data_IF_108320649172
#
_entry.id   IF_108320649172
#
_cell.length_a   1.000
_cell.length_b   1.000
_cell.length_c   1.000
_cell.angle_alpha   90.00
_cell.angle_beta   90.00
_cell.angle_gamma   90.00
#
_symmetry.space_group_name_H-M   'P 1'
#
loop_
_entity.id
_entity.type
_entity.pdbx_description
1 polymer ?
#
# COMPACT_ATOMS: atom_id res chain seq x y z
N UNK A 1 9.72 19.72 -13.65
CA UNK A 1 10.23 20.83 -12.69
C UNK A 1 10.73 20.76 -11.63
N UNK A 2 11.16 19.11 -11.30
CA UNK A 2 12.18 18.38 -10.35
C UNK A 2 12.24 17.05 -10.65
N UNK A 3 13.25 16.70 -11.37
CA UNK A 3 13.45 15.83 -11.96
C UNK A 3 14.75 15.22 -10.81
N UNK A 4 14.35 13.41 -10.49
CA UNK A 4 15.20 12.96 -9.50
C UNK A 4 13.95 13.00 -8.24
N UNK A 5 13.43 13.27 -7.97
CA UNK A 5 12.83 13.53 -6.77
C UNK A 5 11.67 12.37 -6.96
N UNK A 6 11.17 11.64 -7.74
CA UNK A 6 10.76 10.37 -7.61
C UNK A 6 10.57 9.29 -7.88
N UNK A 7 10.28 7.98 -7.38
CA UNK A 7 10.80 7.08 -8.46
C UNK A 7 9.90 5.81 -7.21
N UNK A 8 9.82 4.65 -8.07
CA UNK A 8 8.92 3.13 -7.48
C UNK A 8 10.03 2.53 -6.99
N UNK A 9 9.53 1.79 -5.72
CA UNK A 9 10.29 0.62 -5.06
C UNK A 9 10.42 -0.53 -6.04
N UNK A 10 11.04 -1.56 -5.66
CA UNK A 10 11.45 -2.60 -6.24
C UNK A 10 11.06 -3.44 -5.55
N UNK A 11 9.48 -2.97 -4.97
CA UNK A 11 8.85 -4.94 -3.47
C UNK A 11 7.81 -4.49 -3.99
N UNK A 12 6.54 -4.97 -3.24
CA UNK A 12 5.51 -5.30 -3.11
C UNK A 12 4.59 -3.58 -3.23
N UNK A 13 4.98 -3.03 -2.49
CA UNK A 13 4.70 -1.74 -2.32
C UNK A 13 4.29 -1.00 -3.68
N UNK A 14 5.88 -0.80 -4.61
CA UNK A 14 6.12 -0.12 -5.50
C UNK A 14 5.09 -1.06 -6.80
N UNK A 15 4.77 -2.57 -6.29
CA UNK A 15 4.06 -3.29 -7.72
C UNK A 15 2.51 -2.89 -7.26
N UNK A 16 2.21 -2.66 -6.32
CA UNK A 16 0.50 -1.79 -5.48
C UNK A 16 0.37 -0.61 -6.83
N UNK A 17 1.64 0.26 -6.32
CA UNK A 17 0.98 1.47 -7.36
C UNK A 17 1.35 1.09 -8.67
N UNK A 18 2.31 -0.14 -9.13
CA UNK A 18 1.63 -0.38 -10.90
C UNK A 18 0.48 -0.92 -11.00
N UNK A 19 0.30 -1.79 -10.28
CA UNK A 19 -1.32 -2.07 -10.76
C UNK A 19 -2.18 -0.78 -10.43
N UNK A 20 -2.18 0.03 -9.59
CA UNK A 20 -3.25 1.12 -9.61
C UNK A 20 -2.84 1.85 -10.80
N UNK A 21 -1.68 2.21 -11.93
CA UNK A 21 -1.97 2.91 -12.91
C UNK A 21 -2.24 1.90 -14.11
N UNK A 22 -1.81 0.38 -13.81
CA UNK A 22 -2.47 -0.41 -14.79
C UNK A 22 -3.43 -0.35 -14.86
N UNK A 23 -4.88 -0.10 -13.81
CA UNK A 23 -6.44 -0.30 -14.00
C UNK A 23 -6.66 1.16 -14.77
N UNK A 24 -6.13 2.50 -14.72
CA UNK A 24 -6.57 3.58 -15.10
C UNK A 24 -5.75 3.50 -16.60
N UNK A 25 -4.95 3.23 -16.43
CA UNK A 25 -4.40 3.15 -18.16
C UNK A 25 -5.70 2.29 -19.17
N UNK A 26 -5.99 0.98 -18.48
CA UNK A 26 -6.97 0.10 -18.73
C UNK A 26 -8.33 0.58 -19.08
N UNK A 27 -8.71 1.71 -18.31
CA UNK A 27 -9.95 2.51 -18.49
C UNK A 27 -10.38 2.82 -17.12
N UNK A 28 -10.03 2.80 -16.41
CA UNK A 28 -10.29 2.96 -15.04
C UNK A 28 -11.38 1.67 -14.76
N UNK A 29 -11.75 1.61 -12.86
CA UNK A 29 -12.81 1.22 -12.72
C UNK A 29 -12.93 -0.34 -12.47
N UNK A 30 -13.51 -1.25 -13.17
CA UNK A 30 -13.88 -2.27 -13.16
C UNK A 30 -13.24 -3.39 -14.44
N UNK A 31 -12.24 -2.29 -15.33
CA UNK A 31 -11.62 -2.92 -16.50
C UNK A 31 -10.82 -3.91 -16.42
N UNK A 32 -9.99 -4.46 -15.49
CA UNK A 32 -9.10 -5.44 -14.99
C UNK A 32 -9.90 -6.71 -13.87
N UNK A 33 -11.22 -6.34 -14.04
CA UNK A 33 -12.26 -7.15 -12.41
C UNK A 33 -12.06 -8.65 -13.26
N UNK A 34 -12.55 -9.36 -12.30
CA UNK A 34 -12.71 -10.85 -12.61
C UNK A 34 -11.25 -11.52 -12.78
N UNK A 35 -11.23 -13.18 -13.43
CA UNK A 35 -9.73 -14.02 -13.84
C UNK A 35 -9.09 -13.40 -14.72
N UNK A 36 -7.89 -13.65 -14.51
CA UNK A 36 -6.41 -12.81 -15.35
C UNK A 36 -6.82 -13.11 -16.73
N UNK A 37 -6.61 -11.90 -17.54
CA UNK A 37 -6.31 -12.04 -19.00
C UNK A 37 -5.53 -12.17 -19.64
N UNK A 38 -4.53 -12.52 -20.53
CA UNK A 38 -3.66 -12.20 -21.14
C UNK A 38 -3.71 -10.74 -22.21
N UNK A 39 -4.88 -11.04 -22.97
CA UNK A 39 -5.39 -10.15 -23.92
C UNK A 39 -5.41 -8.62 -23.43
N UNK A 40 -5.67 -8.31 -22.18
CA UNK A 40 -6.46 -7.42 -21.33
C UNK A 40 -4.75 -6.69 -20.45
N UNK A 41 -4.16 -7.74 -19.81
CA UNK A 41 -2.85 -7.09 -19.67
C UNK A 41 -2.06 -6.87 -20.47
N UNK A 42 -1.67 -7.42 -21.80
CA UNK A 42 -0.70 -7.02 -22.69
C UNK A 42 -0.99 -5.70 -23.34
N UNK A 43 -2.46 -5.23 -23.35
CA UNK A 43 -2.93 -3.94 -24.02
C UNK A 43 -2.97 -3.37 -22.66
N UNK A 44 -2.80 -2.93 -21.59
CA UNK A 44 -2.44 -2.02 -20.23
C UNK A 44 -1.22 -2.04 -20.15
N UNK A 45 -0.39 -2.98 -20.03
CA UNK A 45 0.60 -3.60 -19.61
C UNK A 45 2.17 -2.40 -20.78
N UNK A 46 1.72 -2.94 -21.94
CA UNK A 46 2.13 -1.77 -22.76
C UNK A 46 2.26 -0.84 -22.90
N UNK A 47 1.06 0.08 -22.12
CA UNK A 47 0.90 1.29 -21.76
C UNK A 47 1.70 1.72 -20.66
N UNK A 48 1.78 1.06 -20.10
CA UNK A 48 1.97 1.34 -18.54
C UNK A 48 3.90 1.31 -18.77
N UNK A 49 4.44 0.47 -19.39
CA UNK A 49 5.97 0.33 -19.47
C UNK A 49 6.30 1.49 -20.55
N UNK A 50 5.39 1.77 -21.54
CA UNK A 50 5.60 3.01 -22.44
C UNK A 50 5.60 4.03 -21.54
N UNK A 51 4.62 4.66 -20.53
CA UNK A 51 4.72 5.49 -19.43
C UNK A 51 5.97 5.35 -18.62
N UNK A 52 6.17 4.42 -18.25
CA UNK A 52 7.33 4.10 -16.65
C UNK A 52 8.34 4.43 -17.53
N UNK A 53 8.75 4.07 -18.88
CA UNK A 53 9.68 4.70 -19.56
C UNK A 53 10.17 6.26 -19.65
N UNK A 54 8.89 6.99 -20.42
CA UNK A 54 8.98 8.37 -20.32
C UNK A 54 9.59 9.22 -18.73
N UNK A 55 9.10 8.11 -17.94
CA UNK A 55 9.57 8.82 -16.69
C UNK A 55 10.79 8.27 -16.38
N UNK A 56 11.29 7.39 -16.31
CA UNK A 56 12.41 6.83 -15.61
C UNK A 56 13.82 7.71 -15.91
N UNK A 57 13.71 8.69 -16.70
CA UNK A 57 15.39 9.84 -16.75
C UNK A 57 15.26 10.34 -15.96
N UNK A 58 14.22 10.76 -15.36
CA UNK A 58 13.23 11.91 -14.49
C UNK A 58 13.22 11.16 -12.61
N UNK A 59 13.38 10.21 -12.70
CA UNK A 59 13.35 9.48 -11.55
C UNK A 59 14.70 9.57 -10.60
N UNK A 60 13.94 9.03 -9.41
CA UNK A 60 15.54 9.00 -8.70
C UNK A 60 16.72 8.50 -9.07
N UNK A 61 18.02 9.30 -8.86
CA UNK A 61 19.01 8.38 -10.17
C UNK A 61 18.94 8.00 -10.99
N UNK A 62 18.16 8.60 -12.21
CA UNK A 62 17.93 9.07 -13.05
C UNK A 62 17.83 7.75 -14.17
N UNK A 63 16.80 6.75 -12.88
CA UNK A 63 16.34 5.59 -13.06
C UNK A 63 17.09 4.43 -13.26
N UNK A 64 18.26 4.49 -12.67
CA UNK A 64 19.15 3.41 -12.79
C UNK A 64 18.84 2.62 -11.80
N UNK A 65 18.12 3.13 -10.69
CA UNK A 65 18.30 2.49 -9.09
C UNK A 65 16.72 2.30 -8.46
N UNK A 66 16.15 1.46 -7.89
CA UNK A 66 15.18 1.38 -7.55
C UNK A 66 15.61 0.91 -6.40
N UNK A 67 14.62 2.16 -5.10
CA UNK A 67 14.58 1.19 -3.78
C UNK A 67 14.16 0.34 -3.53
N UNK A 68 14.79 -0.60 -2.09
CA UNK A 68 14.09 -2.32 -2.32
C UNK A 68 12.56 -2.32 -1.43
N UNK A 69 12.02 -1.03 -1.00
CA UNK A 69 10.49 -0.77 -0.54
C UNK A 69 9.95 0.61 0.11
N UNK A 70 9.70 0.56 1.24
CA UNK A 70 8.50 1.84 1.75
C UNK A 70 10.42 2.33 2.99
N UNK A 71 10.87 1.41 3.98
CA UNK A 71 11.62 2.13 5.04
C UNK A 71 12.76 2.76 4.22
N UNK A 72 13.22 2.23 3.42
CA UNK A 72 14.52 3.38 2.17
C UNK A 72 13.66 4.35 1.63
N UNK A 73 12.72 4.31 0.74
CA UNK A 73 11.64 5.91 0.68
C UNK A 73 12.00 6.37 1.39
N UNK A 74 11.30 6.14 2.89
CA UNK A 74 11.07 7.29 3.91
C UNK A 74 11.87 7.83 4.37
N UNK A 75 13.22 7.16 4.06
CA UNK A 75 14.58 7.95 4.44
C UNK A 75 14.96 8.75 3.43
N UNK A 76 15.02 8.51 2.13
CA UNK A 76 15.29 9.02 1.15
C UNK A 76 14.33 10.71 1.08
N UNK A 77 13.06 10.30 1.65
CA UNK A 77 11.90 11.38 2.01
C UNK A 77 12.40 12.49 2.80
N UNK A 78 12.58 12.02 4.10
CA UNK A 78 13.15 12.59 5.35
C UNK A 78 14.58 13.10 5.15
N UNK A 79 15.53 12.75 3.85
CA UNK A 79 16.68 13.45 3.30
C UNK A 79 16.52 14.64 2.46
N UNK A 80 15.19 14.19 1.51
CA UNK A 80 15.21 15.49 1.11
C UNK A 80 15.42 15.13 -0.47
N UNK A 81 15.95 13.87 -0.84
CA UNK A 81 16.07 13.23 -2.01
C UNK A 81 15.16 12.99 -2.40
N UNK A 82 14.09 12.64 -2.35
CA UNK A 82 12.64 12.82 -3.43
C UNK A 82 11.83 13.00 -2.48
N UNK A 83 10.56 13.86 -3.14
CA UNK A 83 9.75 14.68 -2.41
C UNK A 83 8.16 13.46 -2.41
N UNK A 84 8.62 12.36 -2.71
CA UNK A 84 7.20 11.37 -2.64
C UNK A 84 8.03 10.08 -1.85
N UNK A 85 7.17 9.89 -0.79
CA UNK A 85 7.34 7.84 -0.25
C UNK A 85 5.88 7.50 -0.50
N UNK A 86 5.75 6.04 -0.43
CA UNK A 86 4.42 5.41 -0.57
C UNK A 86 4.20 4.26 0.20
N UNK A 87 3.60 4.25 0.38
CA UNK A 87 2.68 3.13 1.48
C UNK A 87 1.70 2.18 1.28
N UNK A 88 1.21 0.95 2.15
CA UNK A 88 0.08 0.09 1.82
C UNK A 88 -0.81 0.77 3.18
N UNK A 89 -0.04 1.34 4.03
CA UNK A 89 -1.22 1.02 5.23
C UNK A 89 -1.08 3.33 4.92
N UNK A 90 -2.91 3.33 4.97
CA UNK A 90 -3.27 4.28 5.27
C UNK A 90 -3.20 5.45 6.59
N UNK A 91 -2.67 4.56 7.60
CA UNK A 91 -2.33 5.63 8.48
C UNK A 91 -0.62 5.85 8.87
N UNK A 92 -0.04 5.35 7.73
CA UNK A 92 1.88 5.22 7.75
C UNK A 92 2.50 6.26 8.09
N UNK A 93 1.90 7.61 7.64
CA UNK A 93 2.47 9.06 7.89
C UNK A 93 2.37 9.44 9.42
N UNK A 94 1.22 9.48 9.90
CA UNK A 94 0.97 9.64 11.40
C UNK A 94 1.67 9.00 12.07
N UNK A 95 1.98 7.51 11.88
CA UNK A 95 2.87 7.00 12.40
C UNK A 95 4.11 7.43 12.58
N UNK A 96 4.83 7.24 11.30
CA UNK A 96 5.77 8.00 10.98
C UNK A 96 6.46 9.44 11.48
N UNK A 97 5.41 10.44 11.25
CA UNK A 97 5.42 11.69 12.22
C UNK A 97 5.98 11.68 13.65
N UNK A 98 4.71 10.30 14.23
CA UNK A 98 4.92 10.17 15.99
C UNK A 98 6.16 9.83 15.75
N UNK A 99 6.98 8.96 15.28
CA UNK A 99 8.16 8.22 15.39
C UNK A 99 9.35 9.31 14.77
N UNK A 100 9.15 10.19 14.42
CA UNK A 100 10.37 11.14 14.31
C UNK A 100 11.00 11.02 13.10
N UNK A 101 10.04 9.90 12.51
CA UNK A 101 11.03 9.82 10.64
C UNK A 101 10.59 10.96 9.47
N UNK A 102 9.55 11.11 9.58
CA UNK A 102 9.47 11.76 9.00
C UNK A 102 9.09 13.26 9.49
N UNK A 103 8.91 14.27 8.50
CA UNK A 103 8.55 15.96 9.01
C UNK A 103 7.28 16.02 9.20
N UNK A 104 6.96 16.97 10.31
CA UNK A 104 5.49 17.43 10.31
C UNK A 104 4.65 17.45 9.17
N UNK A 105 5.67 18.11 8.08
CA UNK A 105 5.14 18.74 7.00
C UNK A 105 4.75 17.91 5.83
N UNK A 106 5.00 16.36 6.63
CA UNK A 106 4.72 15.22 5.40
C UNK A 106 2.71 15.00 5.61
N UNK A 107 2.35 15.09 4.37
CA UNK A 107 1.14 14.86 3.96
C UNK A 107 0.67 13.43 3.10
N UNK A 108 -0.23 12.50 3.29
CA UNK A 108 -0.75 11.48 2.94
C UNK A 108 -1.74 12.15 1.70
N UNK A 109 -1.86 11.62 0.89
CA UNK A 109 -2.65 11.18 -0.77
C UNK A 109 -3.03 10.25 -1.18
N UNK A 110 -3.93 10.26 -1.62
CA UNK A 110 -4.59 8.87 -2.73
C UNK A 110 -4.42 9.28 -4.21
N UNK A 111 -4.67 9.02 -5.04
CA UNK A 111 -4.55 9.84 -6.57
C UNK A 111 -6.09 9.92 -6.71
N UNK A 112 -6.45 10.47 -7.45
CA UNK A 112 -8.08 10.68 -7.93
C UNK A 112 -8.67 9.49 -8.34
N UNK A 113 -7.39 8.82 -9.30
CA UNK A 113 -7.52 7.11 -10.42
C UNK A 113 -8.20 6.36 -9.34
N UNK A 114 -7.72 6.52 -7.79
CA UNK A 114 -7.79 5.81 -6.73
C UNK A 114 -6.18 4.95 -6.71
N UNK A 115 -6.51 3.49 -5.49
CA UNK A 115 -5.25 3.25 -5.41
C UNK A 115 -5.86 1.94 -4.63
N UNK A 116 -5.19 0.70 -5.11
CA UNK A 116 -5.50 -0.82 -4.27
C UNK A 116 -5.86 -0.59 -2.96
N UNK A 117 -6.76 -1.18 -2.14
CA UNK A 117 -7.23 -1.69 -1.41
C UNK A 117 -7.15 -3.22 -1.37
N UNK A 118 -6.03 -3.16 -0.09
CA UNK A 118 -6.07 -4.82 0.57
C UNK A 118 -6.00 -4.80 1.86
N UNK A 119 -6.47 -6.43 1.85
CA UNK A 119 -6.78 -7.19 3.24
C UNK A 119 -5.46 -7.94 3.77
N UNK A 120 -4.98 -7.81 5.17
CA UNK A 120 -3.96 -8.52 5.49
C UNK A 120 -4.57 -9.90 6.07
N UNK A 121 -4.20 -11.01 5.64
CA UNK A 121 -4.99 -12.28 6.24
C UNK A 121 -3.71 -13.41 6.63
N UNK A 122 -4.22 -13.97 7.93
CA UNK A 122 -3.50 -15.11 8.45
C UNK A 122 -4.00 -16.58 8.21
N UNK A 123 -3.11 -17.34 7.84
CA UNK A 123 -3.12 -18.58 7.69
C UNK A 123 -1.85 -19.57 8.41
N UNK A 124 -2.52 -20.99 8.88
CA UNK A 124 -2.05 -21.89 9.30
C UNK A 124 -1.48 -22.64 8.18
N UNK A 125 -0.20 -23.00 7.97
CA UNK A 125 0.18 -23.80 6.70
C UNK A 125 -0.23 -25.36 7.16
N UNK A 126 -0.56 -26.00 6.22
CA UNK A 126 -0.87 -28.19 6.47
C UNK A 126 0.06 -28.20 6.85
N UNK A 127 1.40 -28.12 7.03
CA UNK A 127 2.62 -28.82 7.85
C UNK A 127 2.64 -28.27 9.19
N UNK A 128 2.08 -27.21 9.66
CA UNK A 128 2.31 -26.72 10.73
C UNK A 128 2.24 -27.50 11.73
N UNK A 129 3.65 -27.63 12.82
CA UNK A 129 4.01 -28.61 13.55
C UNK A 129 3.03 -28.50 14.85
N UNK A 130 2.63 -27.16 15.23
CA UNK A 130 1.51 -26.70 16.52
C UNK A 130 0.56 -25.95 15.83
N UNK A 131 -0.21 -26.37 15.39
CA UNK A 131 -1.72 -25.97 14.93
C UNK A 131 -2.22 -25.34 16.14
N UNK A 132 -2.60 -26.19 17.24
CA UNK A 132 -3.23 -25.37 18.37
C UNK A 132 -3.04 -24.34 18.93
N UNK A 133 -1.67 -23.76 18.43
CA UNK A 133 -0.90 -22.68 19.06
C UNK A 133 -0.45 -21.87 17.78
N UNK A 134 -1.09 -21.62 16.77
CA UNK A 134 -0.93 -21.58 15.93
C UNK A 134 -2.61 -20.44 15.72
N UNK A 135 -3.67 -20.84 16.52
CA UNK A 135 -5.31 -20.91 16.59
C UNK A 135 -5.08 -19.75 17.33
N UNK A 136 -4.47 -20.06 18.55
CA UNK A 136 -4.43 -19.30 19.58
C UNK A 136 -3.75 -17.73 19.38
N UNK A 137 -2.63 -17.78 18.73
CA UNK A 137 -2.14 -16.57 18.62
C UNK A 137 -3.27 -15.77 17.19
N UNK A 138 -3.66 -16.56 16.33
CA UNK A 138 -4.98 -16.03 15.15
C UNK A 138 -5.85 -15.55 16.71
N UNK A 139 -6.34 -15.83 17.26
CA UNK A 139 -7.55 -15.70 18.40
C UNK A 139 -6.85 -13.97 19.13
N UNK A 140 -5.82 -14.43 19.52
CA UNK A 140 -5.28 -12.99 20.19
C UNK A 140 -5.12 -11.81 19.00
N UNK A 141 -4.71 -12.31 18.20
CA UNK A 141 -4.30 -10.96 16.95
C UNK A 141 -6.06 -10.81 16.35
N UNK A 142 -7.54 -11.42 16.89
CA UNK A 142 -8.52 -11.18 16.24
C UNK A 142 -9.27 -10.37 17.82
N UNK A 143 -8.59 -10.07 18.67
CA UNK A 143 -9.43 -9.58 19.64
C UNK A 143 -9.52 -8.01 20.20
N UNK A 144 -10.34 -7.69 20.91
CA UNK A 144 -10.60 -6.40 21.03
C UNK A 144 -9.52 -5.03 21.12
N UNK A 145 -8.89 -5.96 22.40
CA UNK A 145 -7.29 -5.51 22.65
C UNK A 145 -6.61 -5.32 21.50
N UNK A 146 -5.97 -6.33 21.12
CA UNK A 146 -4.77 -6.49 19.41
C UNK A 146 -5.34 -5.45 19.06
N UNK A 147 -6.56 -5.55 18.11
CA UNK A 147 -6.97 -4.60 17.37
C UNK A 147 -6.92 -2.98 17.64
N UNK A 148 -7.32 -2.93 18.81
CA UNK A 148 -7.45 -1.49 19.20
C UNK A 148 -5.65 -1.27 19.09
N UNK A 149 -4.62 -1.55 20.04
CA UNK A 149 -3.55 -1.31 20.18
C UNK A 149 -2.90 -1.01 18.27
N UNK A 150 -3.23 -2.18 17.45
CA UNK A 150 -2.66 -1.99 16.40
C UNK A 150 -3.48 -0.61 15.47
N UNK A 151 -4.84 -0.26 15.78
CA UNK A 151 -5.62 0.83 15.18
C UNK A 151 -4.80 2.51 16.06
N UNK A 152 -3.90 2.05 16.78
CA UNK A 152 -3.38 2.96 17.78
C UNK A 152 -2.58 3.99 16.92
N UNK A 153 -2.49 5.42 16.32
CA UNK A 153 -1.40 6.03 15.25
C UNK A 153 -0.25 5.72 15.81
N UNK A 154 0.26 5.77 16.98
CA UNK A 154 2.02 5.17 17.16
C UNK A 154 2.42 4.22 17.55
N UNK A 155 1.37 3.17 17.31
CA UNK A 155 2.00 1.70 16.93
C UNK A 155 1.45 1.54 15.48
N UNK A 156 0.48 1.23 14.99
CA UNK A 156 0.29 0.57 13.96
C UNK A 156 -0.49 1.98 12.53
N UNK A 157 -1.11 2.07 13.10
CA UNK A 157 -2.48 2.91 12.76
C UNK A 157 -3.49 2.51 11.89
N UNK A 158 -3.19 1.41 11.71
CA UNK A 158 -3.96 0.60 10.70
C UNK A 158 -5.32 0.30 10.92
N UNK A 159 -6.60 -0.18 10.43
CA UNK A 159 -7.61 -0.73 10.79
C UNK A 159 -8.11 -1.77 11.34
N UNK A 160 -9.40 -2.15 12.06
CA UNK A 160 -9.67 -2.87 12.73
C UNK A 160 -10.43 -3.64 11.85
N UNK A 161 -10.14 -5.01 11.84
CA UNK A 161 -11.29 -5.77 11.13
C UNK A 161 -13.14 -6.22 12.10
N UNK A 162 -12.82 -5.54 12.93
CA UNK A 162 -13.73 -6.11 13.99
C UNK A 162 -14.72 -5.21 13.95
N UNK A 163 -16.37 -5.22 13.18
CA UNK A 163 -17.64 -4.86 13.60
C UNK A 163 -17.39 -4.50 14.98
N UNK A 164 -17.19 -2.70 15.35
CA UNK A 164 -16.72 -2.35 16.28
C UNK A 164 -18.98 -2.11 16.84
N UNK A 165 -19.78 -2.08 16.23
CA UNK A 165 -21.19 -2.23 16.65
C UNK A 165 -21.65 -3.91 17.48
N UNK A 166 -21.27 -4.10 17.09
CA UNK A 166 -20.90 -5.49 17.99
C UNK A 166 -20.19 -6.03 19.28
N UNK A 167 -19.51 -5.04 19.42
CA UNK A 167 -18.24 -4.85 20.41
C UNK A 167 -18.98 -4.68 21.60
N UNK A 168 -18.41 -5.33 23.11
CA UNK A 168 -19.05 -4.75 24.35
C UNK A 168 -19.16 -3.25 24.22
N UNK A 169 -19.72 -2.48 24.91
CA UNK A 169 -19.54 -1.17 25.39
C UNK A 169 -18.53 -0.42 25.44
N UNK A 170 -18.09 -0.99 26.51
CA UNK A 170 -16.30 -0.61 26.92
C UNK A 170 -15.21 -0.33 25.35
N UNK A 171 -15.69 -1.37 24.27
CA UNK A 171 -14.67 -1.78 23.43
C UNK A 171 -15.19 -0.46 22.45
N UNK A 172 -16.61 -0.16 22.43
CA UNK A 172 -16.95 0.90 21.32
C UNK A 172 -16.91 1.69 21.93
N UNK A 173 -16.51 2.74 23.00
CA UNK A 173 -16.13 3.39 23.71
C UNK A 173 -14.68 3.84 22.99
N UNK A 174 -14.03 2.71 24.31
CA UNK A 174 -11.95 3.04 23.57
C UNK A 174 -11.79 3.27 21.43
N UNK A 175 -12.62 2.45 20.84
CA UNK A 175 -12.33 2.31 19.43
C UNK A 175 -12.97 3.61 19.22
N UNK A 176 -13.86 4.15 19.60
CA UNK A 176 -14.92 5.96 19.20
C UNK A 176 -13.51 6.92 19.99
N UNK A 177 -13.01 6.63 20.63
CA UNK A 177 -11.42 7.76 21.78
C UNK A 177 -10.55 7.41 20.87
N UNK A 178 -10.10 6.36 19.91
CA UNK A 178 -8.73 6.64 19.13
C UNK A 178 -8.16 7.86 18.47
N UNK A 179 -7.51 8.54 18.82
CA UNK A 179 -6.48 9.76 18.45
C UNK A 179 -6.92 9.14 16.73
N UNK A 180 -7.69 10.31 16.44
CA UNK A 180 -7.97 10.75 15.04
C UNK A 180 -6.59 10.92 14.08
N UNK A 181 -6.46 10.59 12.84
CA UNK A 181 -5.60 10.76 11.71
C UNK A 181 -5.24 12.32 11.36
N UNK A 182 -3.90 12.80 11.92
CA UNK A 182 -3.76 14.33 11.30
C UNK A 182 -3.11 14.64 9.89
N UNK A 183 -2.29 13.16 9.21
CA UNK A 183 -1.30 13.76 8.28
C UNK A 183 -1.54 13.41 7.37
N UNK A 184 -2.53 12.16 7.41
CA UNK A 184 -3.67 11.22 6.12
C UNK A 184 -4.91 11.99 6.14
N UNK A 185 -5.81 11.64 4.79
CA UNK A 185 -6.93 12.37 4.62
C UNK A 185 -7.71 11.24 5.90
N UNK A 186 -9.00 11.69 6.47
CA UNK A 186 -10.00 10.68 6.96
C UNK A 186 -10.37 9.71 5.59
N UNK A 187 -10.55 8.17 6.40
CA UNK A 187 -10.71 6.99 5.55
C UNK A 187 -12.27 7.31 4.73
N UNK A 188 -13.36 7.92 5.75
CA UNK A 188 -14.87 8.52 4.36
C UNK A 188 -14.45 9.40 3.30
N UNK A 189 -13.23 9.67 3.18
CA UNK A 189 -12.78 11.18 2.32
C UNK A 189 -11.72 10.29 1.14
N UNK A 190 -11.38 9.31 1.00
CA UNK A 190 -10.79 8.03 0.35
C UNK A 190 -11.46 6.72 0.07
N UNK A 191 -12.54 6.25 0.69
CA UNK A 191 -13.06 5.41 0.31
C UNK A 191 -14.03 4.92 -1.12
N UNK A 192 -13.99 6.03 -1.73
CA UNK A 192 -14.49 5.60 -2.96
C UNK A 192 -13.65 5.77 -4.09
N UNK A 193 -12.35 5.61 -3.13
CA UNK A 193 -10.88 5.65 -4.46
C UNK A 193 -10.45 4.25 -4.30
N UNK A 194 -11.13 3.55 -3.44
CA UNK A 194 -10.46 2.43 -3.39
C UNK A 194 -10.49 1.46 -4.50
N UNK A 195 -9.96 0.81 -4.93
CA UNK A 195 -9.50 -0.30 -6.04
C UNK A 195 -9.27 -1.27 -5.63
N UNK A 196 -10.06 -2.37 -6.11
CA UNK A 196 -10.29 -3.81 -5.98
C UNK A 196 -9.16 -4.41 -6.09
N UNK A 197 -8.38 -4.85 -5.38
CA UNK A 197 -6.98 -5.89 -5.66
C UNK A 197 -7.57 -7.06 -6.88
N UNK A 198 -6.52 -6.90 -7.87
CA UNK A 198 -6.48 -8.11 -9.24
C UNK A 198 -6.49 -9.24 -9.17
N UNK A 199 -6.37 -9.85 -9.89
CA UNK A 199 -6.16 -11.59 -9.72
C UNK A 199 -4.32 -11.78 -9.21
N UNK A 200 -3.65 -12.27 -8.38
CA UNK A 200 -2.64 -12.41 -8.46
C UNK A 200 -1.85 -12.45 -9.63
N UNK A 201 -1.75 -13.26 -10.49
CA UNK A 201 -0.84 -13.73 -11.76
C UNK A 201 -0.62 -11.81 -12.52
N UNK A 202 -2.08 -11.13 -12.51
CA UNK A 202 -1.18 -9.28 -12.55
C UNK A 202 -0.21 -9.04 -11.86
N UNK A 203 0.07 -9.21 -10.22
CA UNK A 203 1.53 -8.92 -9.93
C UNK A 203 2.38 -10.00 -10.47
N UNK A 204 2.69 -11.11 -10.34
CA UNK A 204 3.80 -11.98 -10.66
C UNK A 204 4.44 -11.51 -12.25
N UNK A 205 3.04 -11.09 -13.32
CA UNK A 205 3.75 -10.28 -14.40
C UNK A 205 4.13 -9.07 -13.90
N UNK A 206 3.27 -8.55 -13.26
CA UNK A 206 4.22 -6.85 -13.51
C UNK A 206 5.69 -6.80 -12.58
N UNK A 207 5.80 -7.68 -11.83
CA UNK A 207 7.01 -8.10 -10.91
C UNK A 207 8.45 -8.46 -12.44
N UNK A 208 8.03 -9.93 -12.90
CA UNK A 208 8.79 -9.69 -14.01
C UNK A 208 8.74 -9.11 -15.27
N UNK A 209 7.75 -8.17 -15.00
CA UNK A 209 7.91 -7.56 -16.99
C UNK A 209 8.62 -5.88 -16.36
N UNK A 210 8.41 -5.56 -15.23
CA UNK A 210 9.49 -4.74 -14.36
C UNK A 210 10.61 -5.01 -14.35
N UNK A 211 11.12 -5.40 -14.34
CA UNK A 211 12.40 -6.27 -14.27
C UNK A 211 12.85 -6.06 -15.74
N UNK A 212 12.54 -7.31 -16.51
CA UNK A 212 12.72 -6.69 -17.56
C UNK A 212 12.39 -5.18 -18.83
N UNK A 213 11.70 -4.89 -18.37
CA UNK A 213 11.41 -3.76 -19.65
C UNK A 213 12.20 -2.86 -18.69
N UNK A 214 12.27 -2.64 -17.44
CA UNK A 214 13.03 -1.07 -17.17
C UNK A 214 14.37 -1.29 -16.43
N UNK A 215 14.58 -2.50 -15.85
CA UNK A 215 15.95 -2.45 -14.79
C UNK A 215 16.80 -3.58 -15.98
N UNK A 216 16.72 -3.82 -16.72
CA UNK A 216 17.51 -4.86 -17.73
C UNK A 216 17.51 -4.63 -18.72
N UNK A 217 16.66 -3.07 -19.43
CA UNK A 217 16.91 -2.57 -20.91
C UNK A 217 17.81 -1.08 -20.51
#
# INVERSE_FOLDING_TARGET
ENPGTFTIPNDFTGMTLLKAWLIALAGGGDALDGPFSEERYRKASALLWEYVRSLQPYMWKGGKTFPDGPATMHKLLANGEIHFSMSNNDGEVDNKVLQQLLPPTARAFVFSSGTIQNAHYMGIAQGAPNKAGAMLVINFLLSPEAQYHKLQPAVWGDGTVLDRNRLPEEWQEKFNNVPGRTYAPQRSAIDSLALMELAPEYMIRLFDDFRKEIIEK
#
